data_IF_444277037217
#
_entry.id   IF_444277037217
#
_cell.length_a   1.000
_cell.length_b   1.000
_cell.length_c   1.000
_cell.angle_alpha   90.00
_cell.angle_beta   90.00
_cell.angle_gamma   90.00
#
_symmetry.space_group_name_H-M   'P 1'
#
loop_
_entity.id
_entity.type
_entity.pdbx_description
1 polymer ?
#
# COMPACT_ATOMS: atom_id res chain seq x y z
N UNK A 1 0.04 0.64 1.81
CA UNK A 1 -1.16 -0.23 2.62
C UNK A 1 -0.33 -1.46 2.67
N UNK A 2 -0.46 -2.13 3.99
CA UNK A 2 -0.41 -3.60 4.46
C UNK A 2 -1.29 -4.24 3.53
N UNK A 3 -1.32 -5.50 3.18
CA UNK A 3 -1.06 -6.40 2.59
C UNK A 3 -2.88 -7.01 3.40
N UNK A 4 -3.55 -6.92 3.66
CA UNK A 4 -4.81 -7.50 4.51
C UNK A 4 -6.05 -7.02 3.29
N UNK A 5 -6.20 -8.30 2.91
CA UNK A 5 -7.45 -8.72 2.20
C UNK A 5 -8.58 -7.62 2.62
N UNK A 6 -8.84 -7.35 3.82
CA UNK A 6 -10.05 -6.67 4.82
C UNK A 6 -9.77 -5.18 4.44
N UNK A 7 -8.49 -5.03 4.72
CA UNK A 7 -8.13 -3.32 4.42
C UNK A 7 -8.18 -3.11 2.61
N UNK A 8 -8.02 -3.72 2.12
CA UNK A 8 -8.48 -3.88 0.61
C UNK A 8 -9.08 -3.68 -0.24
N UNK A 9 -10.27 -4.70 1.07
CA UNK A 9 -11.90 -4.55 0.34
C UNK A 9 -12.24 -3.41 0.93
N UNK A 10 -12.35 -2.52 2.13
CA UNK A 10 -12.47 -2.13 2.51
C UNK A 10 -12.37 -0.75 2.02
N UNK A 11 -10.94 -0.12 1.59
CA UNK A 11 -10.85 0.76 0.55
C UNK A 11 -11.33 0.94 -0.54
N UNK A 12 -11.69 -0.59 -1.59
CA UNK A 12 -12.21 -0.27 -2.32
C UNK A 12 -13.80 -0.29 -2.60
N UNK A 13 -14.51 -0.54 -1.43
CA UNK A 13 -15.98 -0.75 -1.44
C UNK A 13 -16.19 1.29 -0.87
N UNK A 14 -14.95 1.45 -0.18
CA UNK A 14 -15.42 3.09 0.30
C UNK A 14 -15.00 4.03 -0.89
N UNK A 15 -14.63 3.55 -1.71
CA UNK A 15 -14.02 4.28 -2.96
C UNK A 15 -14.90 4.44 -4.05
N UNK A 16 -16.00 2.89 -4.20
CA UNK A 16 -17.15 3.14 -4.79
C UNK A 16 -18.38 3.65 -4.51
N UNK A 17 -18.31 3.51 -3.49
CA UNK A 17 -19.31 4.15 -2.37
C UNK A 17 -19.22 6.12 -2.24
N UNK A 18 -18.03 6.61 -2.37
CA UNK A 18 -17.28 7.92 -2.67
C UNK A 18 -18.23 8.23 -3.61
N UNK A 19 -17.38 7.68 -4.89
CA UNK A 19 -18.06 8.14 -6.22
C UNK A 19 -19.68 8.06 -6.47
N UNK A 20 -20.57 7.17 -6.63
CA UNK A 20 -21.69 6.19 -6.23
C UNK A 20 -22.36 8.03 -6.09
N UNK A 21 -22.01 8.77 -4.92
CA UNK A 21 -22.55 9.79 -4.31
C UNK A 21 -22.72 10.52 -5.11
N UNK A 22 -21.83 11.11 -5.72
CA UNK A 22 -21.45 12.12 -7.17
C UNK A 22 -22.17 11.84 -8.24
N UNK A 23 -22.57 13.25 -8.20
CA UNK A 23 -23.83 13.47 -10.02
C UNK A 23 -22.92 13.43 -10.91
N UNK A 24 -21.82 13.64 -10.76
CA UNK A 24 -20.83 13.61 -11.90
C UNK A 24 -20.21 12.12 -12.20
N UNK A 25 -20.20 11.53 -11.43
CA UNK A 25 -19.57 9.96 -11.56
C UNK A 25 -20.51 9.24 -12.51
N UNK A 26 -19.99 8.83 -13.86
CA UNK A 26 -20.48 8.25 -14.97
C UNK A 26 -20.31 6.74 -14.95
N UNK A 27 -18.89 6.61 -14.16
CA UNK A 27 -18.33 5.06 -13.94
C UNK A 27 -19.20 4.16 -13.29
N UNK A 28 -19.30 2.96 -14.20
CA UNK A 28 -19.75 1.71 -13.60
C UNK A 28 -19.11 1.06 -11.84
N UNK A 29 -19.45 0.71 -11.38
CA UNK A 29 -18.95 0.19 -10.30
C UNK A 29 -17.61 -1.15 -10.49
N UNK A 30 -17.63 -1.74 -11.57
CA UNK A 30 -16.46 -2.65 -11.92
C UNK A 30 -15.24 -1.52 -12.29
N UNK A 31 -15.84 -0.30 -12.97
CA UNK A 31 -14.29 0.40 -13.29
C UNK A 31 -13.79 1.32 -12.33
N UNK A 32 -14.99 1.59 -11.41
CA UNK A 32 -14.45 2.14 -10.39
C UNK A 32 -13.18 1.20 -9.18
N UNK A 33 -13.93 -0.13 -9.36
CA UNK A 33 -13.26 -0.71 -8.55
C UNK A 33 -11.41 -1.34 -9.29
N UNK A 34 -11.99 -1.02 -10.72
CA UNK A 34 -10.58 -1.28 -11.19
C UNK A 34 -9.76 -0.06 -11.19
N UNK A 35 -9.99 1.57 -10.96
CA UNK A 35 -9.63 2.50 -11.11
C UNK A 35 -9.21 2.48 -9.31
N UNK A 36 -9.94 2.05 -8.52
CA UNK A 36 -9.44 1.78 -6.58
C UNK A 36 -8.09 0.86 -7.37
N UNK A 37 -8.38 -0.12 -7.69
CA UNK A 37 -6.95 -0.98 -7.41
C UNK A 37 -5.92 -0.33 -8.53
N UNK A 38 -5.72 0.88 -9.44
CA UNK A 38 -4.93 1.30 -9.66
C UNK A 38 -4.13 2.35 -8.77
N UNK A 39 -4.65 2.98 -7.96
CA UNK A 39 -3.84 3.77 -7.15
C UNK A 39 -3.75 2.81 -5.81
N UNK A 40 -3.67 1.72 -5.84
CA UNK A 40 -2.94 1.07 -4.24
C UNK A 40 -1.38 1.41 -4.58
N UNK A 41 -0.71 1.40 -3.74
CA UNK A 41 0.53 0.88 -3.59
C UNK A 41 0.98 0.47 -1.92
N UNK A 42 1.58 -0.78 -2.17
CA UNK A 42 2.04 -1.71 -1.34
C UNK A 42 3.20 -1.01 -0.37
N UNK A 43 4.01 -1.35 0.74
CA UNK A 43 4.56 -1.23 1.62
C UNK A 43 5.62 -2.23 1.72
N UNK A 44 6.68 -1.80 0.86
CA UNK A 44 7.81 -2.20 0.45
C UNK A 44 9.01 -3.06 1.80
N UNK A 45 8.66 -2.21 2.99
CA UNK A 45 8.91 -3.09 4.29
C UNK A 45 8.53 -4.18 4.79
N UNK A 46 7.23 -4.45 4.44
CA UNK A 46 6.65 -5.20 4.76
C UNK A 46 7.29 -7.05 3.89
N UNK A 47 7.67 -6.42 2.50
CA UNK A 47 8.57 -7.93 1.82
C UNK A 47 9.15 -7.64 2.08
N UNK A 48 10.44 -6.68 2.63
CA UNK A 48 11.96 -6.78 3.08
C UNK A 48 11.91 -7.63 4.41
N UNK A 49 10.84 -7.18 5.31
CA UNK A 49 10.64 -8.19 6.66
C UNK A 49 10.03 -9.32 6.71
N UNK A 50 9.55 -9.56 5.41
CA UNK A 50 9.15 -10.95 5.18
C UNK A 50 10.61 -12.12 4.64
N UNK A 51 11.67 -11.38 3.84
CA UNK A 51 12.60 -11.66 3.67
C UNK A 51 13.76 -12.53 4.20
N UNK A 52 13.88 -11.22 5.21
CA UNK A 52 14.51 -11.64 6.51
C UNK A 52 14.18 -12.22 7.21
N UNK A 53 12.63 -12.24 7.77
CA UNK A 53 12.22 -13.93 8.37
C UNK A 53 12.67 -15.31 7.94
N UNK A 54 12.16 -15.22 6.54
CA UNK A 54 12.52 -16.49 6.04
C UNK A 54 13.33 -16.93 5.72
N UNK A 55 15.08 -15.72 5.11
CA UNK A 55 16.36 -16.36 5.39
C UNK A 55 16.95 -16.80 6.65
N UNK A 56 16.10 -16.28 7.60
CA UNK A 56 16.49 -17.06 9.28
C UNK A 56 15.95 -17.84 9.95
N UNK A 57 15.21 -18.77 8.93
CA UNK A 57 14.22 -19.98 9.15
C UNK A 57 15.24 -21.56 9.28
N UNK A 58 15.56 -22.04 10.21
CA UNK A 58 16.71 -23.11 10.15
C UNK A 58 15.59 -24.39 8.96
N UNK A 59 16.69 -24.52 8.09
CA UNK A 59 16.75 -25.23 7.24
C UNK A 59 15.90 -25.07 5.79
N UNK A 60 15.54 -23.81 5.87
CA UNK A 60 14.89 -23.76 4.70
C UNK A 60 16.04 -22.49 3.68
N UNK A 61 16.80 -22.08 4.00
CA UNK A 61 17.79 -21.11 3.47
C UNK A 61 19.48 -21.34 4.35
N UNK A 62 19.92 -21.91 3.74
CA UNK A 62 21.80 -22.48 4.18
C UNK A 62 22.50 -21.28 4.70
N UNK A 63 22.92 -21.47 5.79
CA UNK A 63 23.55 -20.00 6.60
C UNK A 63 24.30 -18.97 5.69
N UNK A 64 25.42 -20.00 4.79
CA UNK A 64 25.87 -19.10 4.03
C UNK A 64 25.48 -18.68 2.69
N UNK A 65 24.64 -18.91 2.44
CA UNK A 65 23.52 -18.88 1.14
C UNK A 65 22.36 -17.70 1.61
N UNK A 66 22.17 -17.46 2.97
CA UNK A 66 20.94 -16.33 3.44
C UNK A 66 21.35 -14.64 2.94
N UNK A 67 23.14 -14.16 2.39
CA UNK A 67 23.15 -13.31 2.01
C UNK A 67 23.02 -13.46 0.26
N UNK A 68 22.83 -14.02 -0.50
CA UNK A 68 22.61 -13.91 -1.69
C UNK A 68 21.29 -14.19 -2.39
N UNK A 69 20.76 -15.38 -0.94
CA UNK A 69 18.76 -15.39 -1.11
C UNK A 69 17.99 -13.69 -0.85
N UNK A 70 18.69 -12.86 0.02
CA UNK A 70 18.10 -11.53 0.46
C UNK A 70 18.39 -10.72 -0.75
N UNK A 71 19.94 -10.80 -1.15
CA UNK A 71 19.71 -9.96 -1.99
C UNK A 71 19.02 -10.24 -3.62
N UNK A 72 19.08 -11.37 -3.85
CA UNK A 72 18.07 -11.93 -4.95
C UNK A 72 16.76 -11.67 -4.70
N UNK A 73 16.05 -11.82 -3.45
CA UNK A 73 14.61 -11.62 -3.13
C UNK A 73 14.24 -10.16 -3.19
N UNK A 74 15.39 -9.25 -2.55
CA UNK A 74 14.66 -7.68 -2.64
C UNK A 74 14.97 -7.26 -3.95
N UNK A 75 15.67 -7.95 -4.80
CA UNK A 75 16.04 -7.95 -6.12
C UNK A 75 14.67 -7.66 -6.96
N UNK A 76 13.90 -8.34 -6.82
CA UNK A 76 12.47 -8.49 -7.08
C UNK A 76 11.79 -7.21 -6.97
N UNK A 77 11.87 -6.17 -6.04
CA UNK A 77 11.49 -4.72 -5.65
C UNK A 77 11.78 -4.33 -7.07
N UNK A 78 12.78 -3.95 -7.86
CA UNK A 78 13.18 -2.94 -8.79
C UNK A 78 13.53 -3.47 -10.04
N UNK A 79 12.72 -4.87 -10.26
CA UNK A 79 13.10 -5.67 -11.80
C UNK A 79 12.65 -4.47 -12.76
N UNK A 80 13.32 -4.31 -13.87
CA UNK A 80 12.63 -2.97 -14.70
C UNK A 80 11.84 -4.08 -15.53
N UNK A 81 11.64 -5.00 -16.06
CA UNK A 81 10.72 -5.51 -16.48
C UNK A 81 10.13 -7.13 -16.10
N UNK A 82 8.87 -6.96 -16.69
CA UNK A 82 7.98 -8.13 -16.02
C UNK A 82 9.22 -9.77 -16.54
N UNK A 83 9.55 -10.07 -17.74
CA UNK A 83 10.18 -11.03 -18.19
C UNK A 83 11.20 -11.18 -16.80
N UNK A 84 12.06 -10.29 -16.82
CA UNK A 84 13.69 -10.15 -15.59
C UNK A 84 12.80 -10.79 -14.17
N UNK A 85 11.56 -9.91 -14.17
CA UNK A 85 11.23 -10.20 -12.92
C UNK A 85 10.40 -11.96 -12.59
N UNK A 86 10.09 -12.18 -13.85
CA UNK A 86 9.51 -13.98 -14.04
C UNK A 86 10.71 -14.81 -13.87
N UNK A 87 12.09 -14.37 -14.39
CA UNK A 87 13.19 -15.18 -14.58
C UNK A 87 13.65 -15.24 -12.96
N UNK A 88 13.89 -14.32 -12.68
CA UNK A 88 14.48 -14.12 -11.00
C UNK A 88 13.77 -14.45 -9.89
N UNK A 89 11.99 -14.82 -9.88
CA UNK A 89 11.57 -15.18 -9.57
C UNK A 89 11.40 -16.96 -9.25
N UNK A 90 11.26 -17.36 -10.62
CA UNK A 90 12.01 -18.63 -10.81
C UNK A 90 12.95 -19.20 -10.48
N UNK A 91 14.23 -18.70 -10.73
CA UNK A 91 15.53 -18.98 -10.29
C UNK A 91 15.36 -18.80 -8.44
N UNK A 92 14.88 -18.07 -8.16
CA UNK A 92 14.53 -17.93 -6.50
C UNK A 92 13.91 -19.43 -5.97
N UNK A 93 12.99 -19.79 -6.63
CA UNK A 93 11.97 -20.99 -6.32
C UNK A 93 13.61 -21.98 -6.48
N UNK A 94 13.69 -21.82 -7.76
CA UNK A 94 14.73 -23.19 -8.56
C UNK A 94 15.91 -23.83 -7.19
N UNK A 95 16.43 -22.54 -6.50
CA UNK A 95 17.33 -21.98 -5.97
C UNK A 95 17.16 -22.62 -4.46
N UNK A 96 16.13 -22.61 -4.24
CA UNK A 96 15.69 -22.51 -2.84
C UNK A 96 14.01 -22.88 -2.51
N UNK A 97 13.99 -24.29 -2.80
CA UNK A 97 12.31 -24.86 -3.28
C UNK A 97 11.36 -24.31 -2.24
N UNK A 98 12.04 -24.15 -0.90
CA UNK A 98 10.94 -24.23 0.34
C UNK A 98 10.92 -23.08 0.76
N UNK A 99 11.02 -21.99 -0.05
CA UNK A 99 10.56 -20.68 -0.43
C UNK A 99 9.26 -20.23 -1.44
N UNK A 100 9.04 -21.58 -1.61
CA UNK A 100 8.06 -21.21 -2.53
C UNK A 100 6.62 -20.94 -2.73
N UNK A 101 6.25 -21.61 -1.71
CA UNK A 101 4.88 -21.42 -1.26
C UNK A 101 4.77 -19.46 -0.41
N UNK A 102 5.58 -19.37 0.11
CA UNK A 102 6.07 -17.69 0.70
C UNK A 102 6.20 -16.67 -0.70
N UNK A 103 6.74 -17.14 -1.66
CA UNK A 103 7.04 -16.28 -2.49
C UNK A 103 5.96 -16.06 -3.69
N UNK A 104 5.20 -17.67 -3.98
CA UNK A 104 3.73 -17.74 -4.53
C UNK A 104 2.91 -16.67 -4.15
N UNK A 105 2.98 -16.39 -2.78
CA UNK A 105 2.21 -15.73 -2.21
C UNK A 105 1.94 -13.82 -2.91
N UNK A 106 3.58 -14.04 -2.20
CA UNK A 106 3.82 -12.51 -3.01
C UNK A 106 3.56 -11.98 -4.53
N UNK A 107 3.79 -13.16 -5.19
CA UNK A 107 3.40 -13.24 -6.72
C UNK A 107 1.81 -13.43 -6.99
N UNK A 108 1.03 -13.36 -6.56
CA UNK A 108 -0.14 -13.25 -6.46
C UNK A 108 -0.62 -11.98 -7.63
N UNK A 109 -1.43 -11.52 -8.34
CA UNK A 109 -1.97 -10.80 -9.37
C UNK A 109 -2.01 -9.65 -8.40
N UNK A 110 -2.81 -9.68 -7.19
CA UNK A 110 -3.45 -8.84 -6.01
C UNK A 110 -1.97 -8.62 -5.32
N UNK A 111 -1.16 -8.74 -5.17
CA UNK A 111 -0.38 -8.23 -4.53
C UNK A 111 1.17 -7.95 -5.20
N UNK A 112 1.37 -8.55 -6.19
CA UNK A 112 2.56 -8.43 -6.72
C UNK A 112 2.14 -6.74 -7.80
N UNK A 113 0.88 -6.37 -8.26
CA UNK A 113 0.57 -5.31 -8.81
C UNK A 113 0.66 -3.49 -7.97
N UNK A 114 0.51 -4.32 -6.92
CA UNK A 114 1.15 -2.84 -5.75
C UNK A 114 1.85 -3.01 -5.15
N UNK A 115 3.11 -3.98 -5.55
CA UNK A 115 4.78 -3.91 -4.78
C UNK A 115 5.45 -3.71 -5.37
N UNK A 116 5.69 -4.46 -6.71
CA UNK A 116 6.52 -4.81 -7.55
C UNK A 116 6.77 -3.53 -8.55
N UNK A 117 7.83 -3.18 -9.05
CA UNK A 117 8.12 -2.06 -10.04
C UNK A 117 7.46 -2.27 -11.21
N UNK A 118 8.39 -3.69 -11.86
CA UNK A 118 7.91 -4.20 -13.07
C UNK A 118 6.46 -4.34 -13.43
N UNK A 119 5.68 -5.01 -12.36
CA UNK A 119 4.31 -5.42 -12.09
C UNK A 119 2.95 -4.13 -12.10
N UNK A 120 3.52 -3.10 -11.45
CA UNK A 120 2.49 -2.53 -11.49
C UNK A 120 1.82 -1.92 -12.28
N UNK A 121 0.52 -1.59 -11.60
CA UNK A 121 -1.17 -1.38 -12.98
C UNK A 121 -1.34 0.37 -12.56
N UNK A 122 -0.59 0.58 -11.21
CA UNK A 122 -0.71 2.57 -11.30
C UNK A 122 0.37 3.17 -12.55
N UNK A 123 -0.14 4.27 -12.29
CA UNK A 123 0.63 5.20 -13.49
C UNK A 123 2.13 5.52 -13.16
N UNK A 124 2.94 5.85 -13.35
CA UNK A 124 4.88 5.42 -13.12
C UNK A 124 5.13 7.04 -12.39
N UNK A 125 4.28 8.04 -12.67
CA UNK A 125 4.26 9.51 -12.29
C UNK A 125 3.74 9.11 -10.80
N UNK A 126 2.13 8.61 -10.84
CA UNK A 126 1.81 8.36 -9.19
C UNK A 126 2.78 7.63 -8.31
N UNK A 127 3.16 6.90 -8.78
CA UNK A 127 3.99 5.46 -8.49
C UNK A 127 5.13 6.06 -7.91
N UNK A 128 5.82 7.02 -8.28
CA UNK A 128 7.17 7.57 -7.68
C UNK A 128 6.73 8.60 -6.53
N UNK A 129 5.78 9.40 -6.92
CA UNK A 129 5.26 10.21 -5.80
C UNK A 129 4.72 9.67 -4.43
N UNK A 130 4.56 7.96 -4.51
CA UNK A 130 3.37 8.20 -3.13
C UNK A 130 5.17 6.82 -2.66
N UNK A 131 5.01 7.43 -1.18
CA UNK A 131 6.59 6.67 -0.37
C UNK A 131 5.97 5.19 -0.58
N UNK A 132 7.38 4.81 -0.64
CA UNK A 132 7.78 2.90 -0.46
C UNK A 132 7.00 2.60 0.98
N UNK A 133 6.67 3.13 1.74
CA UNK A 133 6.42 2.81 3.04
C UNK A 133 5.36 3.24 3.85
N UNK A 134 4.55 1.97 4.40
CA UNK A 134 3.15 2.92 5.77
C UNK A 134 4.12 3.80 6.72
N UNK A 135 4.73 4.19 7.24
CA UNK A 135 5.27 5.05 7.69
C UNK A 135 4.27 6.10 8.25
N UNK A 136 4.22 6.80 6.97
CA UNK A 136 2.67 7.82 7.09
C UNK A 136 1.65 7.16 8.04
N UNK A 137 0.98 5.95 7.43
CA UNK A 137 0.18 5.46 8.38
C UNK A 137 0.27 5.15 9.84
N UNK A 138 1.51 4.49 9.35
CA UNK A 138 1.76 4.08 11.06
C UNK A 138 1.56 5.44 12.27
N UNK A 139 2.15 6.39 11.86
CA UNK A 139 2.08 7.45 12.55
C UNK A 139 0.81 7.94 12.25
N UNK A 140 -0.11 8.34 11.47
CA UNK A 140 -1.43 8.51 11.80
C UNK A 140 -1.76 7.43 12.76
N UNK A 141 -2.38 6.76 12.72
CA UNK A 141 -2.78 5.27 14.03
C UNK A 141 -2.19 5.62 15.06
N UNK A 142 -0.40 6.29 15.04
CA UNK A 142 -0.72 6.43 16.33
C UNK A 142 -1.32 7.97 17.10
N UNK A 143 -1.16 8.67 15.88
CA UNK A 143 -2.11 10.27 16.68
C UNK A 143 -3.70 9.94 16.55
N UNK A 144 -4.08 8.97 15.86
CA UNK A 144 -5.57 8.65 16.38
C UNK A 144 -5.54 7.61 17.80
N UNK A 145 -4.51 7.02 17.99
CA UNK A 145 -4.63 6.16 19.24
C UNK A 145 -4.51 7.26 20.44
N UNK A 146 -3.34 8.59 20.55
CA UNK A 146 -3.17 9.41 20.73
C UNK A 146 -4.56 10.62 21.40
N UNK A 147 -5.13 11.00 20.00
CA UNK A 147 -5.88 11.61 20.26
C UNK A 147 -7.40 11.14 21.15
N UNK A 148 -7.35 9.83 20.79
CA UNK A 148 -8.13 8.87 21.87
C UNK A 148 -8.25 8.56 23.10
N UNK A 149 -7.07 9.54 23.78
CA UNK A 149 -6.28 9.65 24.90
C UNK A 149 -5.57 7.84 24.97
N UNK A 150 -5.59 7.56 24.54
CA UNK A 150 -4.63 6.17 24.99
C UNK A 150 -5.98 5.08 25.80
N UNK A 151 -7.12 5.08 26.00
CA UNK A 151 -8.28 4.07 26.64
C UNK A 151 -8.86 3.19 25.65
N UNK A 152 -9.08 2.36 26.37
CA UNK A 152 -9.68 1.37 25.71
C UNK A 152 -11.49 1.72 25.12
N UNK A 153 -11.68 2.13 24.62
CA UNK A 153 -13.06 2.44 24.11
C UNK A 153 -14.03 2.20 24.12
N UNK A 154 -15.63 1.53 24.59
CA UNK A 154 -16.31 1.08 24.00
C UNK A 154 -16.78 1.65 22.11
N UNK A 155 -16.72 0.49 21.60
CA UNK A 155 -17.57 0.69 19.98
C UNK A 155 -18.07 1.96 19.55
N UNK A 156 -19.35 2.53 20.19
CA UNK A 156 -19.42 3.84 19.92
C UNK A 156 -18.35 4.83 20.22
N UNK A 157 -17.75 4.73 21.29
CA UNK A 157 -16.45 5.89 21.64
C UNK A 157 -15.74 5.79 20.71
N UNK A 158 -15.17 4.51 20.69
CA UNK A 158 -14.00 4.61 19.29
C UNK A 158 -14.72 5.35 18.54
N UNK A 159 -16.09 5.08 17.78
CA UNK A 159 -16.43 5.33 16.36
C UNK A 159 -16.82 6.74 16.22
N UNK A 160 -17.06 7.93 17.28
CA UNK A 160 -16.99 9.17 17.76
C UNK A 160 -15.87 9.98 17.74
N UNK A 161 -14.95 8.98 18.29
CA UNK A 161 -13.10 9.77 17.95
C UNK A 161 -12.81 9.69 16.71
N UNK A 162 -12.94 8.42 15.95
CA UNK A 162 -12.73 8.42 14.41
C UNK A 162 -13.67 9.49 13.39
N UNK A 163 -15.09 9.64 13.78
CA UNK A 163 -15.94 10.82 13.50
C UNK A 163 -15.27 12.36 13.45
N UNK A 164 -14.75 12.42 14.45
CA UNK A 164 -14.14 13.72 15.40
C UNK A 164 -12.77 14.00 14.42
N UNK A 165 -11.85 12.79 14.19
CA UNK A 165 -10.79 12.99 13.47
C UNK A 165 -10.75 13.09 12.03
N UNK A 166 -11.77 12.49 11.23
CA UNK A 166 -12.19 12.51 9.85
C UNK A 166 -12.81 14.10 9.60
N UNK A 167 -13.58 14.66 10.44
CA UNK A 167 -13.87 15.84 10.19
C UNK A 167 -12.65 17.05 10.27
N UNK A 168 -12.02 16.37 11.14
CA UNK A 168 -10.66 17.39 11.68
C UNK A 168 -9.96 17.31 10.58
N UNK A 169 -9.53 16.23 9.92
CA UNK A 169 -9.08 16.20 8.42
C UNK A 169 -9.80 17.33 7.30
N UNK A 170 -10.90 17.08 7.54
CA UNK A 170 -12.24 17.21 6.44
C UNK A 170 -11.69 18.75 6.46
N UNK A 171 -11.85 19.43 7.34
CA UNK A 171 -11.37 21.22 7.40
C UNK A 171 -10.43 21.40 7.31
N UNK A 172 -8.96 20.83 7.56
CA UNK A 172 -7.86 20.78 7.09
C UNK A 172 -7.70 20.65 5.28
N UNK A 173 -8.62 20.10 5.03
CA UNK A 173 -8.09 20.30 3.45
C UNK A 173 -8.94 21.25 2.90
N UNK A 174 -10.29 21.31 3.08
CA UNK A 174 -10.89 22.98 3.37
C UNK A 174 -10.05 23.88 2.97
N UNK A 175 -9.23 24.46 4.30
CA UNK A 175 -8.70 25.14 4.83
C UNK A 175 -7.48 25.46 3.38
N UNK A 176 -6.87 24.32 3.34
CA UNK A 176 -6.04 24.25 2.59
C UNK A 176 -6.01 24.52 0.84
N UNK A 177 -7.29 24.05 0.83
CA UNK A 177 -8.14 24.55 -0.57
C UNK A 177 -8.61 26.04 -1.29
N UNK A 178 -8.81 26.79 0.52
CA UNK A 178 -9.16 27.82 0.13
C UNK A 178 -7.80 28.89 -0.03
N UNK A 179 -6.56 28.49 1.07
CA UNK A 179 -5.63 29.04 0.78
C UNK A 179 -4.24 28.87 -0.42
N UNK A 180 -5.16 28.00 -0.94
CA UNK A 180 -4.63 27.93 -2.52
C UNK A 180 -5.40 28.51 -3.21
N UNK A 181 -6.67 28.79 -3.63
CA UNK A 181 -7.71 29.54 -4.47
C UNK A 181 -6.77 31.35 -3.95
N UNK A 182 -6.62 31.79 -3.18
CA UNK A 182 -6.09 33.18 -2.29
C UNK A 182 -4.73 33.21 -3.27
N UNK A 183 -3.94 32.53 -2.85
CA UNK A 183 -2.90 32.77 -3.73
C UNK A 183 -2.67 32.60 -4.94
N UNK A 184 -3.56 31.81 -5.81
CA UNK A 184 -3.66 31.93 -6.89
C UNK A 184 -4.49 33.38 -7.51
N UNK A 185 -5.03 33.73 -6.54
CA UNK A 185 -6.43 35.16 -7.47
C UNK A 185 -5.32 36.45 -6.76
N UNK A 186 -4.16 36.26 -6.45
CA UNK A 186 -2.85 37.15 -5.90
C UNK A 186 -2.04 36.97 -7.28
N UNK A 187 -1.79 36.36 -7.76
CA UNK A 187 -0.60 35.93 -8.83
C UNK A 187 -0.98 36.60 -10.25
N UNK A 188 -2.54 37.05 -10.57
CA UNK A 188 -3.02 37.79 -11.64
C UNK A 188 -3.07 38.90 -11.67
N UNK A 189 -2.62 39.70 -10.79
CA UNK A 189 -2.40 41.46 -10.24
C UNK A 189 -0.69 41.59 -10.25
#
# INVERSE_FOLDING_TARGET
MDFSEAERGGFIEAFISFWNRRPENERTDSQLRDDAGRILKGCKEHFRAGVTRISRIGGVIPVEQRGSFVKQAIGLLSCPTDTKFREQAREIIQKYPKTASWLEWWLRPAHASILFESQRVMDIAIWDSIPDTTNAEEAMHWKLYDSAAGKSHSFFEGLRSLRAVSQHFEQLHEARLSEFCFVLLKSEY
#
